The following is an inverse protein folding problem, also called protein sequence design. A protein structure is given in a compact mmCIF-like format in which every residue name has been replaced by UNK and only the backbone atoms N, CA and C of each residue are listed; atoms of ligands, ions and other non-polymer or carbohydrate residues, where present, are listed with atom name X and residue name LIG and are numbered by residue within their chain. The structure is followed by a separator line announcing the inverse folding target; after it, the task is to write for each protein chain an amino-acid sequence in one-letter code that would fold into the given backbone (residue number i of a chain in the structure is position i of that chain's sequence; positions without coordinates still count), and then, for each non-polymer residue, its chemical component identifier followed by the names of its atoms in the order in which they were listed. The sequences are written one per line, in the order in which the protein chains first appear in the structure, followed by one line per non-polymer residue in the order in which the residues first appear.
data_IF_710540494034
#
_entry.id   IF_710540494034
#
_cell.length_a   1.000
_cell.length_b   1.000
_cell.length_c   1.000
_cell.angle_alpha   90.00
_cell.angle_beta   90.00
_cell.angle_gamma   90.00
#
_symmetry.space_group_name_H-M   'P 1'
#
loop_
_entity.id
_entity.type
_entity.pdbx_description
1 polymer ?
#
# COMPACT_ATOMS: atom_id res chain seq x y z
N UNK A 1 10.88 -56.30 -57.89
CA UNK A 1 12.16 -54.89 -58.26
C UNK A 1 11.26 -54.48 -59.58
N UNK A 2 10.56 -53.05 -58.27
CA UNK A 2 10.54 -52.27 -60.05
C UNK A 2 11.28 -51.51 -60.16
N UNK A 3 11.77 -51.37 -61.27
CA UNK A 3 12.83 -50.92 -61.50
C UNK A 3 12.10 -49.11 -61.78
N UNK A 4 13.13 -48.24 -61.47
CA UNK A 4 12.98 -46.80 -61.38
C UNK A 4 12.66 -46.33 -63.09
N UNK A 5 11.38 -46.08 -63.16
CA UNK A 5 11.06 -45.45 -64.44
C UNK A 5 11.73 -44.57 -65.37
N UNK A 6 12.42 -45.07 -66.40
CA UNK A 6 13.30 -44.01 -67.17
C UNK A 6 12.65 -42.62 -67.64
N UNK A 7 11.48 -42.78 -67.68
CA UNK A 7 10.89 -41.23 -67.94
C UNK A 7 11.55 -39.93 -67.47
N UNK A 8 11.13 -39.01 -68.22
CA UNK A 8 11.54 -37.75 -67.00
C UNK A 8 10.31 -37.55 -66.02
N UNK A 9 10.48 -36.68 -65.47
CA UNK A 9 9.93 -36.17 -64.04
C UNK A 9 8.37 -36.04 -64.44
N UNK A 10 8.72 -35.04 -65.77
CA UNK A 10 7.34 -34.64 -65.97
C UNK A 10 6.39 -35.55 -66.77
N UNK A 11 6.17 -36.38 -67.11
CA UNK A 11 5.76 -37.77 -67.51
C UNK A 11 5.20 -38.49 -66.70
N UNK A 12 6.13 -38.28 -65.89
CA UNK A 12 5.52 -39.42 -64.21
C UNK A 12 4.39 -39.16 -63.81
N UNK A 13 4.44 -37.41 -63.45
CA UNK A 13 3.41 -37.03 -62.23
C UNK A 13 2.45 -36.09 -62.95
N UNK A 14 1.40 -36.60 -62.98
CA UNK A 14 -0.12 -36.34 -62.88
C UNK A 14 -0.61 -34.97 -62.08
N UNK A 15 0.26 -33.61 -62.59
CA UNK A 15 0.16 -32.29 -61.59
C UNK A 15 -0.98 -31.71 -61.39
N UNK A 16 -2.15 -32.15 -61.89
CA UNK A 16 -3.65 -31.93 -61.50
C UNK A 16 -3.57 -33.20 -60.96
N UNK A 17 -3.39 -34.42 -60.85
CA UNK A 17 -4.18 -34.92 -59.71
C UNK A 17 -3.81 -35.06 -58.26
N UNK A 18 -2.10 -34.75 -58.07
CA UNK A 18 -1.02 -33.90 -57.16
C UNK A 18 -1.72 -32.49 -56.70
N UNK A 19 -2.33 -31.53 -57.15
CA UNK A 19 -2.97 -30.77 -56.77
C UNK A 19 -4.32 -30.97 -55.73
N UNK A 20 -4.92 -32.15 -56.70
CA UNK A 20 -5.82 -32.06 -55.85
C UNK A 20 -5.89 -33.52 -54.68
N UNK A 21 -4.88 -34.27 -54.61
CA UNK A 21 -4.34 -34.96 -53.13
C UNK A 21 -3.67 -33.76 -52.32
N UNK A 22 -2.64 -32.96 -52.57
CA UNK A 22 -2.56 -31.88 -51.63
C UNK A 22 -3.64 -31.50 -50.71
N UNK A 23 -3.97 -30.57 -51.76
CA UNK A 23 -5.72 -29.78 -51.00
C UNK A 23 -6.72 -30.62 -50.29
N UNK A 24 -6.79 -32.42 -50.90
CA UNK A 24 -7.62 -33.24 -49.98
C UNK A 24 -6.68 -33.43 -48.39
N UNK A 25 -5.46 -33.90 -48.58
CA UNK A 25 -4.68 -34.14 -47.25
C UNK A 25 -4.73 -33.21 -46.22
N UNK A 26 -4.15 -31.76 -46.97
CA UNK A 26 -4.54 -30.57 -46.02
C UNK A 26 -5.96 -30.16 -45.35
N UNK A 27 -6.78 -30.28 -46.61
CA UNK A 27 -8.00 -30.11 -45.65
C UNK A 27 -8.31 -31.46 -44.45
N UNK A 28 -8.44 -32.99 -44.86
CA UNK A 28 -8.07 -33.48 -43.68
C UNK A 28 -7.22 -33.60 -42.29
N UNK A 29 -6.43 -32.62 -42.69
CA UNK A 29 -5.27 -32.29 -41.83
C UNK A 29 -6.21 -30.65 -40.99
N UNK A 30 -7.10 -30.33 -41.47
CA UNK A 30 -7.55 -29.22 -40.77
C UNK A 30 -7.12 -27.99 -41.58
N UNK A 31 -6.08 -27.95 -42.24
CA UNK A 31 -5.42 -26.99 -43.09
C UNK A 31 -6.26 -26.51 -44.37
N UNK A 32 -6.70 -25.02 -43.95
CA UNK A 32 -7.96 -24.65 -45.01
C UNK A 32 -7.01 -23.43 -45.14
N UNK A 33 -6.17 -23.02 -45.94
CA UNK A 33 -5.32 -21.75 -46.12
C UNK A 33 -4.53 -22.09 -47.39
N UNK A 34 -4.50 -21.22 -48.59
CA UNK A 34 -4.26 -20.60 -49.42
C UNK A 34 -2.80 -20.92 -49.56
N UNK A 35 -2.21 -22.33 -50.52
CA UNK A 35 -1.26 -22.98 -50.74
C UNK A 35 -0.73 -22.87 -52.14
N UNK A 36 0.66 -22.44 -52.12
CA UNK A 36 1.53 -22.96 -53.69
C UNK A 36 2.59 -23.65 -53.45
N UNK A 37 2.90 -24.53 -54.62
CA UNK A 37 3.65 -25.37 -54.83
C UNK A 37 4.28 -25.54 -56.16
N UNK A 38 5.55 -25.75 -56.41
CA UNK A 38 6.53 -26.09 -57.04
C UNK A 38 6.92 -27.60 -57.24
N UNK A 39 7.21 -27.96 -58.37
CA UNK A 39 8.10 -29.70 -58.43
C UNK A 39 9.40 -29.25 -58.71
N UNK A 40 10.45 -29.44 -58.44
CA UNK A 40 11.67 -29.53 -58.49
C UNK A 40 12.47 -30.88 -58.64
N UNK A 41 13.72 -30.86 -59.47
CA UNK A 41 14.35 -31.95 -59.73
C UNK A 41 15.37 -31.80 -58.63
N UNK A 42 16.05 -32.60 -58.38
CA UNK A 42 16.81 -33.03 -56.89
C UNK A 42 18.02 -31.52 -56.79
N UNK A 43 17.98 -31.57 -58.55
CA UNK A 43 19.54 -30.23 -58.62
C UNK A 43 18.85 -28.72 -58.64
N UNK A 44 17.21 -29.16 -57.90
CA UNK A 44 16.81 -27.29 -57.92
C UNK A 44 15.94 -26.89 -59.23
N UNK A 45 16.42 -27.86 -60.43
CA UNK A 45 15.39 -27.01 -61.66
C UNK A 45 13.74 -27.48 -61.87
N UNK A 46 13.59 -26.42 -62.11
CA UNK A 46 12.02 -26.64 -62.04
C UNK A 46 11.48 -27.18 -63.57
N UNK A 47 10.46 -28.16 -62.59
CA UNK A 47 9.86 -29.08 -63.79
C UNK A 47 8.30 -28.79 -64.04
N UNK A 48 7.43 -27.92 -62.52
CA UNK A 48 6.07 -27.69 -62.85
C UNK A 48 5.99 -26.88 -61.58
N UNK A 49 5.13 -25.61 -61.85
CA UNK A 49 4.56 -24.73 -61.02
C UNK A 49 3.27 -24.40 -61.53
N UNK A 50 2.70 -24.41 -60.17
CA UNK A 50 1.08 -24.38 -59.95
C UNK A 50 0.56 -22.68 -60.62
N UNK A 51 -0.54 -22.83 -61.52
CA UNK A 51 -0.76 -21.47 -62.09
C UNK A 51 -1.21 -19.91 -61.50
N UNK A 52 -1.09 -20.14 -59.73
CA UNK A 52 -1.37 -18.86 -59.14
C UNK A 52 0.03 -18.78 -58.22
N UNK A 53 0.77 -19.21 -58.61
CA UNK A 53 2.45 -19.26 -57.69
C UNK A 53 2.85 -17.80 -57.87
N UNK A 54 3.28 -17.26 -55.82
CA UNK A 54 3.71 -16.54 -55.90
C UNK A 54 4.81 -16.58 -55.14
N UNK A 55 5.91 -15.91 -55.51
CA UNK A 55 7.32 -15.78 -54.49
C UNK A 55 6.54 -15.57 -52.44
N UNK A 56 5.62 -14.96 -52.76
CA UNK A 56 5.38 -14.43 -51.11
C UNK A 56 5.11 -15.63 -50.14
N UNK A 57 5.72 -15.29 -49.12
CA UNK A 57 6.13 -16.54 -47.81
C UNK A 57 7.06 -17.71 -48.52
N UNK A 58 7.61 -18.02 -49.32
CA UNK A 58 8.65 -18.80 -50.24
C UNK A 58 9.96 -19.13 -49.16
N UNK A 59 10.22 -18.41 -48.29
CA UNK A 59 10.84 -18.60 -47.14
C UNK A 59 10.73 -19.54 -45.82
N UNK A 60 9.28 -19.28 -45.63
CA UNK A 60 8.66 -20.57 -45.09
C UNK A 60 8.01 -21.89 -46.01
N UNK A 61 8.75 -22.42 -46.06
CA UNK A 61 8.51 -23.28 -47.55
C UNK A 61 8.75 -25.02 -47.25
N UNK A 62 7.89 -26.03 -46.76
CA UNK A 62 8.27 -27.13 -46.62
C UNK A 62 8.60 -28.08 -48.07
N UNK A 63 9.55 -28.69 -47.69
CA UNK A 63 10.09 -29.84 -48.97
C UNK A 63 9.97 -30.95 -48.89
N UNK A 64 9.16 -31.51 -50.17
CA UNK A 64 9.17 -33.46 -49.88
C UNK A 64 9.28 -33.87 -50.85
N UNK A 65 10.25 -35.26 -50.69
CA UNK A 65 10.72 -36.09 -51.95
C UNK A 65 9.61 -37.15 -52.41
N UNK A 66 9.62 -36.54 -53.76
CA UNK A 66 8.58 -37.91 -54.55
C UNK A 66 9.58 -38.95 -55.38
N UNK A 67 8.60 -39.97 -55.18
CA UNK A 67 9.28 -41.09 -55.61
C UNK A 67 10.51 -41.59 -54.79
N UNK A 68 10.40 -42.17 -53.37
CA UNK A 68 11.76 -42.10 -52.60
C UNK A 68 12.99 -43.67 -53.08
N UNK A 69 11.92 -44.10 -53.60
CA UNK A 69 12.32 -45.25 -54.12
C UNK A 69 14.03 -44.91 -55.34
N UNK A 70 13.78 -43.94 -56.00
CA UNK A 70 14.13 -43.24 -57.34
C UNK A 70 15.81 -43.34 -57.22
N UNK A 71 16.51 -43.25 -57.95
CA UNK A 71 18.48 -42.72 -57.33
C UNK A 71 18.42 -41.24 -57.43
N UNK A 72 19.31 -40.85 -56.82
CA UNK A 72 19.14 -39.55 -56.05
C UNK A 72 19.36 -38.38 -57.19
N UNK A 73 19.84 -38.44 -58.10
CA UNK A 73 19.91 -37.62 -59.57
C UNK A 73 18.33 -37.90 -60.63
N UNK A 74 17.56 -38.90 -59.94
CA UNK A 74 15.94 -38.64 -60.57
C UNK A 74 15.35 -38.37 -59.37
N UNK A 75 15.58 -37.86 -58.61
CA UNK A 75 14.59 -37.37 -57.36
C UNK A 75 13.51 -36.39 -57.78
N UNK A 76 12.18 -36.32 -57.39
CA UNK A 76 11.83 -35.23 -58.01
C UNK A 76 11.16 -34.61 -56.25
N UNK A 77 11.56 -33.35 -56.05
CA UNK A 77 10.78 -32.56 -54.71
C UNK A 77 9.45 -31.51 -55.03
N UNK A 78 9.05 -32.02 -54.39
CA UNK A 78 7.53 -31.04 -53.90
C UNK A 78 7.96 -30.00 -52.92
N UNK A 79 8.18 -28.44 -53.30
CA UNK A 79 8.06 -27.51 -52.19
C UNK A 79 6.89 -26.87 -52.31
N UNK A 80 6.19 -26.69 -51.14
CA UNK A 80 5.29 -25.99 -50.54
C UNK A 80 5.00 -24.82 -50.27
N UNK A 81 4.45 -23.70 -50.23
CA UNK A 81 4.70 -22.49 -49.45
C UNK A 81 3.26 -21.64 -49.40
N UNK A 82 2.68 -21.14 -47.69
CA UNK A 82 1.74 -20.55 -47.92
C UNK A 82 1.93 -18.94 -47.97
N UNK A 83 1.25 -18.84 -49.05
CA UNK A 83 1.52 -17.03 -49.29
C UNK A 83 1.03 -16.34 -47.87
N UNK A 84 -0.10 -16.65 -47.25
CA UNK A 84 -1.29 -16.20 -46.49
C UNK A 84 -0.75 -16.62 -44.68
N UNK A 85 0.31 -17.11 -44.73
CA UNK A 85 0.38 -17.88 -43.07
C UNK A 85 0.19 -16.76 -42.22
N UNK A 86 1.57 -15.68 -42.29
CA UNK A 86 1.43 -14.66 -41.63
C UNK A 86 -0.31 -13.80 -41.20
N UNK A 87 -0.83 -13.60 -42.31
CA UNK A 87 -2.06 -12.99 -41.94
C UNK A 87 -3.14 -13.95 -41.28
N UNK A 88 -2.98 -15.27 -41.78
CA UNK A 88 -3.91 -16.27 -40.86
C UNK A 88 -2.98 -16.70 -39.86
N UNK A 89 -2.06 -16.33 -39.07
CA UNK A 89 -1.77 -16.66 -37.90
C UNK A 89 -2.08 -15.34 -37.26
N UNK A 90 -1.75 -14.11 -37.66
CA UNK A 90 -2.52 -12.94 -36.94
C UNK A 90 -4.11 -12.62 -36.82
N UNK A 91 -4.55 -13.16 -37.66
CA UNK A 91 -6.27 -13.17 -37.55
C UNK A 91 -6.57 -14.17 -36.37
N UNK A 92 -5.97 -15.34 -36.49
CA UNK A 92 -6.24 -16.25 -35.19
C UNK A 92 -5.68 -15.81 -33.97
N UNK A 93 -4.82 -14.95 -33.64
CA UNK A 93 -3.86 -14.49 -32.45
C UNK A 93 -4.59 -12.92 -31.76
N UNK A 94 -5.32 -12.34 -32.96
CA UNK A 94 -6.47 -11.60 -32.81
C UNK A 94 -7.33 -11.11 -31.27
N UNK A 95 -7.93 -12.35 -31.48
CA UNK A 95 -9.37 -12.51 -30.49
C UNK A 95 -8.38 -12.57 -29.10
N UNK A 96 -6.83 -13.79 -29.21
CA UNK A 96 -6.63 -13.72 -27.67
C UNK A 96 -5.86 -12.46 -27.04
N UNK A 97 -5.15 -11.56 -28.03
CA UNK A 97 -4.90 -10.43 -27.26
C UNK A 97 -6.20 -9.96 -26.19
N UNK A 98 -7.29 -10.04 -26.51
CA UNK A 98 -8.32 -8.76 -25.63
C UNK A 98 -8.43 -9.58 -24.39
N UNK A 99 -8.18 -11.04 -24.66
CA UNK A 99 -8.85 -11.83 -23.65
C UNK A 99 -7.57 -11.99 -22.41
N UNK A 100 -6.47 -11.93 -22.76
CA UNK A 100 -5.17 -11.97 -21.80
C UNK A 100 -5.00 -10.62 -21.26
N UNK A 101 -5.80 -9.46 -22.05
CA UNK A 101 -5.45 -8.53 -21.33
C UNK A 101 -6.89 -8.26 -20.15
N UNK A 102 -8.07 -8.66 -20.91
CA UNK A 102 -9.22 -8.84 -19.74
C UNK A 102 -8.75 -9.76 -18.39
N UNK A 103 -8.20 -10.93 -18.78
CA UNK A 103 -7.15 -11.82 -17.63
C UNK A 103 -6.62 -10.64 -16.67
N UNK A 104 -5.92 -10.09 -17.05
CA UNK A 104 -4.74 -9.17 -16.51
C UNK A 104 -5.74 -8.47 -16.05
N UNK A 105 -6.51 -7.50 -16.34
CA UNK A 105 -7.22 -6.61 -15.68
C UNK A 105 -8.13 -7.33 -13.94
N UNK A 106 -8.36 -8.06 -14.67
CA UNK A 106 -9.58 -9.05 -13.54
C UNK A 106 -8.51 -9.58 -12.35
N UNK A 107 -7.62 -10.18 -12.79
CA UNK A 107 -6.18 -10.23 -11.82
C UNK A 107 -5.80 -9.36 -10.72
N UNK A 108 -5.79 -7.85 -11.20
CA UNK A 108 -4.80 -7.00 -10.79
C UNK A 108 -6.40 -6.16 -10.02
N UNK A 109 -7.92 -6.24 -10.51
CA UNK A 109 -8.70 -5.91 -9.86
C UNK A 109 -8.72 -6.76 -8.74
N UNK A 110 -8.70 -8.49 -8.60
CA UNK A 110 -8.84 -8.85 -7.47
C UNK A 110 -7.94 -8.48 -5.95
N UNK A 111 -7.14 -8.66 -6.68
CA UNK A 111 -5.35 -8.39 -6.25
C UNK A 111 -5.74 -7.10 -5.14
N UNK A 112 -6.21 -5.81 -5.88
CA UNK A 112 -6.39 -4.42 -5.29
C UNK A 112 -7.76 -3.94 -4.31
N UNK A 113 -8.53 -5.51 -4.77
CA UNK A 113 -9.54 -5.72 -3.55
C UNK A 113 -9.26 -6.26 -2.60
N UNK A 114 -7.96 -7.42 -2.59
CA UNK A 114 -7.76 -8.19 -1.59
C UNK A 114 -6.77 -7.09 -0.66
N UNK A 115 -6.00 -6.27 -1.13
CA UNK A 115 -5.31 -5.02 -0.18
C UNK A 115 -6.31 -4.18 0.93
N UNK A 116 -7.09 -3.76 0.10
CA UNK A 116 -8.59 -2.99 0.50
C UNK A 116 -9.13 -3.76 1.71
N UNK A 117 -9.39 -4.91 1.36
CA UNK A 117 -10.02 -5.73 3.00
C UNK A 117 -9.17 -5.98 3.65
N UNK A 118 -7.87 -6.05 3.96
CA UNK A 118 -7.30 -6.26 4.45
C UNK A 118 -6.75 -5.10 5.15
N UNK A 119 -6.45 -3.37 4.70
CA UNK A 119 -6.51 -2.69 5.31
C UNK A 119 -7.25 -1.93 5.68
N UNK A 120 -9.39 -2.38 5.61
CA UNK A 120 -10.14 -2.02 6.12
C UNK A 120 -10.61 -2.76 7.55
N UNK A 121 -10.01 -4.30 7.26
CA UNK A 121 -10.16 -4.94 8.45
C UNK A 121 -9.49 -4.09 9.53
N UNK A 122 -7.61 -4.13 9.39
CA UNK A 122 -6.77 -3.46 10.18
C UNK A 122 -7.31 -2.75 11.36
N UNK A 123 -8.01 -1.37 9.97
CA UNK A 123 -8.42 0.10 10.83
C UNK A 123 -9.49 -0.49 11.69
N UNK A 124 -10.68 -1.32 10.92
CA UNK A 124 -11.55 -1.92 12.06
C UNK A 124 -11.05 -2.11 13.51
N UNK A 125 -10.32 -3.28 13.76
CA UNK A 125 -9.55 -3.65 14.90
C UNK A 125 -8.87 -2.34 15.68
N UNK A 126 -8.04 -1.78 14.74
CA UNK A 126 -7.33 -0.64 15.85
C UNK A 126 -8.94 0.29 16.51
N UNK A 127 -9.75 0.72 15.40
CA UNK A 127 -10.78 1.74 16.05
C UNK A 127 -11.54 0.96 17.02
N UNK A 128 -11.97 -0.58 17.66
CA UNK A 128 -12.60 -1.39 18.13
C UNK A 128 -11.39 -0.89 19.38
N UNK A 129 -10.23 -1.11 19.51
CA UNK A 129 -9.19 -1.08 20.65
C UNK A 129 -9.38 0.22 20.89
N UNK A 130 -9.54 1.07 20.68
CA UNK A 130 -9.32 2.17 20.68
C UNK A 130 -10.56 2.87 21.63
N UNK A 131 -12.13 2.42 20.88
CA UNK A 131 -13.42 2.33 22.07
C UNK A 131 -13.34 1.43 23.02
N UNK A 132 -12.72 0.26 22.85
CA UNK A 132 -12.60 -0.64 24.49
C UNK A 132 -12.10 0.41 25.32
N UNK A 133 -10.37 1.19 25.55
CA UNK A 133 -9.73 1.49 25.38
C UNK A 133 -9.97 2.88 26.08
N UNK A 134 -11.13 3.78 25.30
CA UNK A 134 -11.99 4.68 25.62
C UNK A 134 -12.78 4.37 27.03
N UNK A 135 -13.85 3.10 26.54
CA UNK A 135 -14.69 3.34 27.15
C UNK A 135 -14.20 2.79 28.85
N UNK A 136 -13.06 1.62 29.28
CA UNK A 136 -12.08 1.99 30.24
C UNK A 136 -11.82 3.07 30.83
N UNK A 137 -11.14 3.89 30.38
CA UNK A 137 -10.43 5.51 30.82
C UNK A 137 -11.44 5.92 30.79
N UNK A 138 -13.04 6.10 30.50
CA UNK A 138 -14.21 6.95 30.93
C UNK A 138 -14.42 5.92 32.82
N UNK A 139 -14.56 4.54 32.45
CA UNK A 139 -15.07 4.15 33.40
C UNK A 139 -14.21 3.70 34.95
N UNK A 140 -13.26 4.28 34.93
CA UNK A 140 -12.44 4.36 36.37
C UNK A 140 -13.06 6.05 37.11
N UNK A 141 -12.92 7.22 35.94
CA UNK A 141 -13.19 8.25 36.80
C UNK A 141 -14.90 8.36 37.50
N UNK A 142 -15.69 7.61 36.48
CA UNK A 142 -17.32 7.58 36.78
C UNK A 142 -17.54 7.11 37.96
N UNK A 143 -16.36 5.60 38.17
CA UNK A 143 -16.69 4.60 39.58
C UNK A 143 -15.83 5.35 40.66
N UNK A 144 -14.90 6.01 40.52
CA UNK A 144 -14.76 7.47 41.32
C UNK A 144 -15.85 7.76 41.95
N UNK A 145 -16.06 9.28 41.30
CA UNK A 145 -16.82 9.79 41.27
C UNK A 145 -18.10 9.46 41.90
N UNK A 146 -18.66 8.21 41.98
CA UNK A 146 -20.28 7.67 41.71
C UNK A 146 -19.76 7.12 43.30
N UNK A 147 -18.28 6.38 43.68
CA UNK A 147 -18.05 5.50 45.15
C UNK A 147 -17.92 7.01 46.21
N UNK A 148 -17.23 8.17 45.78
CA UNK A 148 -16.98 9.27 46.97
C UNK A 148 -18.23 9.77 47.06
N UNK A 149 -19.48 10.04 45.87
CA UNK A 149 -20.78 10.51 45.83
C UNK A 149 -22.00 9.61 46.92
N UNK A 150 -21.70 8.01 47.08
CA UNK A 150 -22.38 7.08 47.95
C UNK A 150 -21.76 7.83 49.30
N UNK A 151 -20.15 7.59 49.02
CA UNK A 151 -19.82 7.72 50.87
C UNK A 151 -20.33 9.34 51.11
N UNK A 152 -20.72 10.08 50.86
CA UNK A 152 -20.95 11.68 51.09
C UNK A 152 -22.64 11.77 51.41
N UNK A 153 -23.48 10.27 50.61
CA UNK A 153 -24.55 10.21 51.18
C UNK A 153 -24.85 9.23 52.13
N UNK A 154 -23.69 8.53 52.75
CA UNK A 154 -24.01 7.36 53.65
C UNK A 154 -23.98 8.15 54.88
N UNK A 155 -25.33 7.92 55.53
CA UNK A 155 -25.95 8.18 57.07
C UNK A 155 -24.95 7.57 57.85
N UNK A 156 -24.64 6.36 57.66
CA UNK A 156 -23.83 5.82 58.35
C UNK A 156 -22.56 6.10 59.34
N UNK A 157 -22.23 6.66 58.17
CA UNK A 157 -20.50 7.18 58.06
C UNK A 157 -20.19 8.18 59.40
N UNK A 158 -19.53 8.26 60.20
CA UNK A 158 -19.09 10.25 60.71
C UNK A 158 -18.56 10.69 59.62
N UNK A 159 -18.76 12.28 59.50
CA UNK A 159 -18.18 12.59 58.11
C UNK A 159 -17.60 13.64 58.65
N UNK A 160 -16.57 13.80 59.03
CA UNK A 160 -15.47 14.96 59.40
C UNK A 160 -15.35 16.08 58.39
N UNK A 161 -15.12 17.34 58.56
CA UNK A 161 -14.85 18.32 57.60
C UNK A 161 -13.97 18.01 56.39
N UNK A 162 -12.76 17.35 56.94
CA UNK A 162 -12.10 16.75 56.34
C UNK A 162 -11.61 16.18 55.29
N UNK A 163 -12.45 14.67 55.70
CA UNK A 163 -13.80 14.05 55.12
C UNK A 163 -14.27 14.21 53.61
N UNK A 164 -15.33 15.20 54.23
CA UNK A 164 -15.98 15.73 53.08
C UNK A 164 -15.21 16.80 51.58
N UNK A 165 -14.27 17.69 52.55
CA UNK A 165 -13.18 17.89 51.62
C UNK A 165 -12.63 17.31 50.75
N UNK A 166 -12.14 15.86 51.41
CA UNK A 166 -11.57 15.05 50.78
C UNK A 166 -12.14 14.24 49.91
N UNK A 167 -13.18 14.19 49.71
CA UNK A 167 -14.33 13.39 48.79
C UNK A 167 -15.03 14.50 47.70
N UNK A 168 -14.84 15.92 47.76
CA UNK A 168 -15.41 16.78 47.20
C UNK A 168 -14.04 17.01 46.34
N UNK A 169 -12.65 17.26 46.73
CA UNK A 169 -11.75 16.94 45.71
C UNK A 169 -11.35 16.24 45.11
N UNK A 170 -11.71 14.44 45.69
CA UNK A 170 -11.67 13.37 44.84
C UNK A 170 -12.53 13.58 43.38
N UNK A 171 -13.97 14.32 43.76
CA UNK A 171 -15.01 14.29 42.64
C UNK A 171 -14.56 15.19 41.71
N UNK A 172 -14.08 16.65 42.46
CA UNK A 172 -13.59 17.70 41.22
C UNK A 172 -12.38 17.22 40.46
N UNK A 173 -11.57 16.59 40.41
CA UNK A 173 -10.17 16.19 39.66
C UNK A 173 -11.17 15.18 38.86
N UNK A 174 -11.63 14.19 39.72
CA UNK A 174 -11.89 13.15 38.39
C UNK A 174 -13.15 13.69 37.07
N UNK A 175 -14.00 14.67 37.38
CA UNK A 175 -14.47 15.55 36.65
C UNK A 175 -13.60 16.44 35.69
N UNK A 176 -12.43 17.09 36.14
CA UNK A 176 -11.79 17.31 35.28
C UNK A 176 -11.15 16.66 34.86
N UNK A 177 -10.64 15.33 34.74
CA UNK A 177 -10.06 14.42 34.21
C UNK A 177 -10.84 14.07 32.79
N UNK A 178 -12.23 13.51 33.43
CA UNK A 178 -13.36 13.21 32.43
C UNK A 178 -13.68 14.29 31.73
N UNK A 179 -13.63 15.56 31.76
CA UNK A 179 -13.79 16.75 30.77
C UNK A 179 -12.88 16.72 29.69
N UNK A 180 -11.18 17.05 30.01
CA UNK A 180 -9.98 16.45 29.03
C UNK A 180 -10.00 15.11 28.57
N UNK A 181 -10.61 13.78 28.97
CA UNK A 181 -10.44 12.90 27.96
C UNK A 181 -11.94 13.47 27.02
N UNK A 182 -12.85 13.92 27.30
CA UNK A 182 -14.25 14.38 26.39
C UNK A 182 -13.36 14.77 25.06
N UNK A 183 -12.78 16.46 25.88
CA UNK A 183 -12.33 17.41 24.92
C UNK A 183 -11.15 16.42 23.84
N UNK A 184 -10.97 15.54 23.94
CA UNK A 184 -9.80 15.03 23.18
C UNK A 184 -10.60 14.01 22.41
N UNK A 185 -11.23 13.54 22.54
CA UNK A 185 -12.57 12.59 21.62
C UNK A 185 -12.77 13.56 20.38
N UNK A 186 -13.65 14.91 21.53
CA UNK A 186 -14.37 15.81 20.49
C UNK A 186 -13.31 16.33 18.95
N UNK A 187 -11.77 16.46 19.81
CA UNK A 187 -11.15 17.21 18.84
C UNK A 187 -10.59 16.00 17.77
N UNK A 188 -10.74 14.81 17.91
CA UNK A 188 -10.56 14.08 17.09
C UNK A 188 -11.81 13.57 16.13
N UNK A 189 -13.04 14.17 16.21
CA UNK A 189 -14.02 14.27 15.59
C UNK A 189 -14.30 14.87 14.31
N UNK A 190 -13.63 16.61 15.05
CA UNK A 190 -13.55 17.04 14.37
C UNK A 190 -12.29 17.58 13.55
N UNK A 191 -11.30 16.68 13.37
CA UNK A 191 -10.24 16.27 12.28
C UNK A 191 -11.14 15.17 11.83
N UNK A 192 -11.41 14.56 11.38
CA UNK A 192 -12.24 13.36 10.27
C UNK A 192 -13.25 14.07 9.15
N UNK A 193 -14.05 15.43 9.71
CA UNK A 193 -14.63 16.01 8.87
C UNK A 193 -14.28 17.14 8.00
N UNK A 194 -12.71 17.18 8.01
CA UNK A 194 -12.25 17.87 7.12
C UNK A 194 -13.18 19.99 7.25
N UNK A 195 -13.66 20.03 7.97
CA UNK A 195 -14.89 21.33 8.37
C UNK A 195 -14.17 21.87 8.91
N UNK A 196 -12.49 21.70 9.95
CA UNK A 196 -12.15 23.01 11.01
C UNK A 196 -12.13 24.02 10.60
N UNK A 197 -12.83 24.80 10.58
CA UNK A 197 -11.95 26.30 9.87
C UNK A 197 -10.78 26.75 11.22
N UNK A 198 -9.65 26.65 10.98
CA UNK A 198 -8.77 27.26 11.36
C UNK A 198 -8.40 28.94 11.73
N UNK A 199 -8.50 28.82 13.04
CA UNK A 199 -8.50 30.69 13.28
C UNK A 199 -6.98 31.07 13.22
N UNK A 200 -6.45 31.13 12.29
CA UNK A 200 -5.08 31.90 12.63
C UNK A 200 -4.49 33.37 12.98
N UNK A 201 -3.20 33.81 13.30
CA UNK A 201 -3.36 34.51 13.86
C UNK A 201 -1.29 34.50 13.57
N UNK A 202 -1.00 35.85 13.26
CA UNK A 202 0.40 36.01 13.80
C UNK A 202 0.47 35.64 15.00
N UNK A 203 1.32 34.60 15.55
CA UNK A 203 1.65 34.00 16.51
C UNK A 203 3.80 33.80 17.04
N UNK A 204 4.01 34.27 18.22
CA UNK A 204 5.48 34.07 17.88
C UNK A 204 5.82 32.82 18.37
N UNK A 205 6.15 32.01 18.22
CA UNK A 205 6.44 30.29 18.25
C UNK A 205 7.73 30.53 19.82
N UNK A 206 8.43 31.68 19.47
CA UNK A 206 9.49 31.79 20.74
C UNK A 206 8.55 31.46 22.34
N UNK A 207 8.15 32.59 21.96
CA UNK A 207 7.03 32.74 23.46
C UNK A 207 6.20 31.69 23.99
N UNK A 208 5.90 31.14 22.51
CA UNK A 208 4.72 29.83 22.86
C UNK A 208 5.56 28.65 23.62
N UNK A 209 6.59 28.23 22.58
CA UNK A 209 7.89 27.15 23.32
C UNK A 209 8.01 27.31 25.01
N UNK A 210 8.60 28.80 25.06
CA UNK A 210 9.49 29.11 26.57
C UNK A 210 8.07 29.03 27.47
N UNK A 211 6.65 29.01 27.06
CA UNK A 211 5.13 28.94 28.11
C UNK A 211 5.52 27.79 28.31
N UNK A 212 5.07 26.86 27.45
CA UNK A 212 4.82 25.97 27.64
C UNK A 212 6.07 24.65 28.14
N UNK A 213 7.35 24.86 27.69
CA UNK A 213 8.22 24.47 28.69
C UNK A 213 8.21 24.68 29.73
N UNK A 214 8.16 25.78 30.81
CA UNK A 214 7.99 26.11 32.10
C UNK A 214 6.77 25.65 32.80
N UNK A 215 5.67 24.59 31.69
CA UNK A 215 4.66 24.44 32.28
C UNK A 215 4.94 23.30 32.16
N UNK A 216 6.14 22.49 31.64
CA UNK A 216 6.36 21.31 31.61
C UNK A 216 7.43 20.73 32.52
N UNK A 217 8.44 21.74 32.90
CA UNK A 217 9.49 21.52 34.03
C UNK A 217 8.96 21.03 35.05
N UNK A 218 8.14 21.30 35.41
CA UNK A 218 7.77 20.85 37.16
C UNK A 218 7.17 19.45 36.86
N UNK A 219 6.64 18.93 35.80
CA UNK A 219 6.05 17.42 35.45
C UNK A 219 7.44 16.89 35.56
N UNK A 220 8.26 17.38 34.30
CA UNK A 220 9.80 16.63 34.23
C UNK A 220 10.70 16.51 34.97
N UNK A 221 10.80 17.66 36.15
CA UNK A 221 11.35 17.58 37.34
C UNK A 221 10.87 16.45 38.56
N UNK A 222 9.44 16.25 38.64
CA UNK A 222 9.46 15.19 38.84
C UNK A 222 9.57 13.78 38.93
N UNK A 223 10.14 13.47 37.52
CA UNK A 223 10.70 12.27 37.19
C UNK A 223 12.11 12.49 37.19
N UNK A 224 12.72 13.03 37.92
CA UNK A 224 14.21 13.41 38.57
C UNK A 224 15.01 14.02 36.82
N UNK A 225 14.46 14.69 35.89
CA UNK A 225 15.03 15.16 34.75
C UNK A 225 14.91 16.42 34.73
N UNK A 226 15.14 16.86 33.24
CA UNK A 226 15.44 18.46 33.18
C UNK A 226 15.01 19.00 31.82
N UNK A 227 14.18 20.07 31.67
CA UNK A 227 13.60 20.78 30.39
C UNK A 227 14.99 21.64 30.26
N UNK A 228 15.82 21.61 28.57
CA UNK A 228 16.64 22.28 27.97
C UNK A 228 16.06 23.09 26.96
N UNK A 229 16.07 24.38 26.85
CA UNK A 229 15.68 25.04 25.46
C UNK A 229 16.50 26.18 25.13
N UNK A 230 16.85 26.03 24.15
CA UNK A 230 17.49 26.51 23.05
C UNK A 230 16.68 27.71 22.05
N UNK A 231 16.44 28.81 22.06
CA UNK A 231 15.74 29.41 21.25
C UNK A 231 16.43 30.47 20.16
N UNK A 232 16.80 30.04 19.24
CA UNK A 232 17.41 30.51 18.42
C UNK A 232 16.57 31.38 17.07
N UNK A 233 15.45 31.17 16.91
CA UNK A 233 14.79 31.57 15.74
C UNK A 233 14.99 33.19 15.75
N UNK A 234 15.76 34.08 14.71
CA UNK A 234 15.40 35.15 15.08
C UNK A 234 14.24 35.80 14.60
N UNK A 235 13.92 35.09 13.53
CA UNK A 235 12.09 35.36 12.57
C UNK A 235 11.55 34.53 13.46
N UNK A 236 10.43 34.23 15.01
CA UNK A 236 9.62 33.80 15.70
C UNK A 236 8.42 33.15 14.61
N UNK A 237 7.60 34.74 13.89
CA UNK A 237 6.44 35.18 13.54
C UNK A 237 5.89 34.10 12.84
N UNK A 238 4.76 32.96 12.86
CA UNK A 238 3.91 32.16 12.21
C UNK A 238 2.76 32.67 12.04
N UNK A 239 2.00 32.03 11.12
CA UNK A 239 0.51 32.47 10.61
C UNK A 239 -0.19 31.30 10.73
N UNK A 240 -0.91 31.02 12.19
CA UNK A 240 -1.18 29.70 12.57
C UNK A 240 -2.56 29.83 13.34
N UNK A 241 -3.22 28.82 13.73
CA UNK A 241 -4.14 28.31 14.59
C UNK A 241 -3.01 28.11 16.36
N UNK A 242 -3.01 29.51 16.99
CA UNK A 242 -2.19 29.29 18.14
C UNK A 242 -2.76 27.86 19.33
N UNK A 243 -3.66 27.89 19.17
CA UNK A 243 -4.39 26.71 19.64
C UNK A 243 -4.06 25.14 19.55
N UNK A 244 -4.24 25.51 18.43
CA UNK A 244 -3.85 24.07 17.58
C UNK A 244 -2.23 23.48 17.52
N UNK A 245 -1.75 24.64 18.15
CA UNK A 245 0.24 24.42 17.16
C UNK A 245 -0.04 24.07 18.92
N UNK A 246 0.19 24.87 20.00
CA UNK A 246 0.17 24.55 20.99
C UNK A 246 -0.39 23.29 21.73
N UNK A 247 -1.57 22.83 20.93
CA UNK A 247 -1.69 21.29 21.32
C UNK A 247 -1.10 20.37 20.47
N UNK A 248 -0.22 20.79 19.52
CA UNK A 248 0.90 19.87 19.24
C UNK A 248 2.26 19.47 19.67
N UNK A 249 2.92 20.92 19.89
CA UNK A 249 4.47 20.99 20.96
C UNK A 249 3.36 20.23 22.53
N UNK A 250 2.13 20.06 23.07
CA UNK A 250 1.89 19.52 24.41
C UNK A 250 1.79 17.67 24.30
N UNK A 251 1.42 17.35 22.72
CA UNK A 251 1.56 15.98 22.49
C UNK A 251 2.38 15.78 22.60
N UNK A 252 3.50 16.16 22.05
CA UNK A 252 5.12 15.65 21.90
C UNK A 252 5.75 15.77 23.01
N UNK A 253 5.43 16.71 24.23
CA UNK A 253 6.19 16.57 25.57
C UNK A 253 5.09 15.51 26.26
N UNK A 254 4.43 15.53 26.17
CA UNK A 254 3.19 14.48 27.07
C UNK A 254 3.47 13.34 26.40
N UNK A 255 3.76 12.52 25.11
CA UNK A 255 4.66 11.87 24.79
C UNK A 255 5.99 11.14 25.92
N UNK A 256 6.63 12.73 25.36
CA UNK A 256 7.98 12.09 26.21
C UNK A 256 8.25 11.73 27.11
N UNK A 257 7.39 12.48 27.99
CA UNK A 257 6.55 12.44 29.71
C UNK A 257 6.67 10.75 29.32
N UNK A 258 5.19 10.16 29.01
CA UNK A 258 4.84 8.94 28.88
C UNK A 258 5.37 8.01 29.02
N UNK A 259 6.78 7.67 27.46
CA UNK A 259 7.67 7.07 27.31
C UNK A 259 9.57 7.16 28.09
N UNK A 260 9.23 7.90 29.15
CA UNK A 260 10.15 8.03 29.51
C UNK A 260 10.61 6.68 30.25
N UNK A 261 12.29 6.47 29.96
CA UNK A 261 12.65 4.91 30.60
C UNK A 261 12.59 4.93 32.15
N UNK A 262 12.19 3.88 32.60
CA UNK A 262 12.28 3.43 33.83
C UNK A 262 14.01 3.77 34.84
N UNK A 263 13.64 4.29 35.62
CA UNK A 263 15.31 4.64 36.63
C UNK A 263 15.90 5.56 36.03
N UNK A 264 15.81 5.98 34.85
CA UNK A 264 16.74 7.00 34.10
C UNK A 264 16.27 8.33 34.50
N UNK A 265 16.68 9.69 34.43
CA UNK A 265 15.88 10.83 34.39
C UNK A 265 15.69 11.18 32.77
N UNK A 266 14.38 11.65 32.70
CA UNK A 266 13.68 12.20 31.14
C UNK A 266 14.80 13.61 30.93
N UNK A 267 15.44 13.90 29.85
CA UNK A 267 15.66 15.25 29.67
C UNK A 267 15.00 15.29 28.39
N UNK A 268 14.73 16.56 28.27
CA UNK A 268 13.77 17.08 27.50
C UNK A 268 14.55 18.09 26.38
N UNK A 269 14.77 18.34 24.84
CA UNK A 269 15.27 19.44 24.41
C UNK A 269 14.17 19.97 23.77
N UNK A 270 14.39 21.44 23.41
CA UNK A 270 13.24 22.30 22.92
C UNK A 270 14.28 23.05 22.30
N UNK A 271 14.36 22.96 20.90
CA UNK A 271 15.16 23.88 20.07
C UNK A 271 14.28 24.39 18.83
N UNK A 272 14.02 26.08 18.80
CA UNK A 272 13.74 26.54 17.32
C UNK A 272 14.89 27.76 17.07
N UNK A 273 14.76 27.66 15.07
CA UNK A 273 15.81 28.10 14.83
C UNK A 273 15.17 28.63 13.42
N UNK A 274 16.02 29.24 12.11
CA UNK A 274 15.84 29.63 11.26
C UNK A 274 16.74 28.85 10.29
N UNK A 275 15.77 28.68 9.23
CA UNK A 275 16.44 28.17 7.50
C UNK A 275 16.43 29.22 6.40
N UNK A 276 16.45 29.10 5.21
CA UNK A 276 16.68 29.63 4.55
C UNK A 276 14.90 29.79 4.03
N UNK A 277 13.98 29.04 4.40
CA UNK A 277 12.83 29.22 3.95
C UNK A 277 11.99 28.89 5.16
N UNK A 278 12.04 28.25 6.19
CA UNK A 278 11.41 27.79 7.72
C UNK A 278 11.70 27.92 8.62
N UNK A 279 10.73 28.45 9.30
CA UNK A 279 10.89 28.12 10.79
C UNK A 279 10.68 27.10 11.66
N UNK A 280 11.63 26.88 12.55
CA UNK A 280 11.61 24.95 12.52
C UNK A 280 11.89 24.87 14.20
N UNK A 281 11.03 24.11 14.47
CA UNK A 281 10.61 23.43 15.81
C UNK A 281 11.55 22.38 16.09
N UNK A 282 12.07 22.00 17.21
CA UNK A 282 12.67 20.59 17.31
C UNK A 282 12.05 20.12 18.96
N UNK A 283 11.85 19.19 18.95
CA UNK A 283 11.44 18.35 20.39
C UNK A 283 11.75 17.09 20.36
N UNK A 284 13.03 16.96 21.31
CA UNK A 284 14.19 15.83 21.61
C UNK A 284 13.88 15.44 23.32
N UNK A 285 13.35 13.81 23.43
CA UNK A 285 13.86 13.29 24.42
C UNK A 285 14.66 12.15 24.71
N UNK A 286 15.18 11.68 25.81
CA UNK A 286 16.20 10.32 26.17
C UNK A 286 15.21 9.32 26.69
N UNK A 287 13.89 9.65 25.94
CA UNK A 287 13.11 8.44 26.27
C UNK A 287 13.64 6.97 25.72
N UNK A 288 12.12 5.84 25.18
CA UNK A 288 12.76 4.45 25.29
C UNK A 288 12.88 4.50 23.77
N UNK A 289 12.42 5.79 23.02
CA UNK A 289 12.18 5.58 21.87
C UNK A 289 11.55 5.01 20.93
N UNK A 290 11.50 4.73 19.76
CA UNK A 290 10.74 4.57 18.43
C UNK A 290 11.57 2.96 17.53
N UNK A 291 11.20 2.17 17.31
CA UNK A 291 11.61 1.72 16.63
C UNK A 291 11.58 1.58 15.03
N UNK A 292 11.85 1.74 14.08
CA UNK A 292 12.49 1.91 12.97
C UNK A 292 10.75 1.22 12.11
N UNK A 293 10.54 0.23 12.54
CA UNK A 293 9.20 -0.41 11.39
C UNK A 293 8.09 0.21 12.25
N UNK A 294 8.10 1.40 13.08
CA UNK A 294 7.11 1.57 13.42
C UNK A 294 7.16 3.44 13.36
N UNK A 295 7.78 4.06 12.98
CA UNK A 295 7.64 5.23 12.89
C UNK A 295 7.10 5.92 11.37
N UNK A 296 6.56 4.83 10.33
CA UNK A 296 5.85 5.55 9.88
C UNK A 296 4.71 4.94 10.49
N UNK A 297 4.07 4.47 11.17
CA UNK A 297 2.81 3.88 11.66
C UNK A 297 2.17 4.82 12.91
N UNK A 298 3.40 5.31 13.64
CA UNK A 298 2.87 6.10 14.86
C UNK A 298 1.82 7.49 14.67
N UNK A 299 2.26 7.70 13.43
CA UNK A 299 1.43 9.19 12.87
C UNK A 299 -0.28 8.61 11.95
N UNK A 300 -0.06 7.19 12.23
CA UNK A 300 -1.80 6.84 12.25
C UNK A 300 -2.57 6.87 13.08
N UNK A 301 -4.08 7.17 12.84
CA UNK A 301 -5.07 7.09 13.92
C UNK A 301 -4.72 5.69 14.76
N UNK A 302 -5.06 6.25 16.10
CA UNK A 302 -5.39 5.18 16.84
C UNK A 302 -4.12 3.74 16.96
N UNK A 303 -3.04 4.56 16.10
CA UNK A 303 -1.95 3.09 16.27
C UNK A 303 -1.34 2.88 17.59
N UNK A 304 -0.86 2.35 18.69
CA UNK A 304 -0.01 2.20 19.37
C UNK A 304 0.80 1.53 19.48
N UNK A 305 2.13 0.68 19.60
CA UNK A 305 3.54 0.15 19.82
C UNK A 305 2.84 -0.68 21.06
N UNK A 306 2.33 -2.45 20.32
CA UNK A 306 2.29 -3.15 21.26
C UNK A 306 3.80 -3.77 22.14
N UNK A 307 3.72 -3.23 23.21
CA UNK A 307 5.00 -3.50 24.30
C UNK A 307 4.40 -4.70 25.13
N UNK A 308 4.18 -5.62 24.65
CA UNK A 308 4.17 -6.88 25.07
C UNK A 308 2.92 -6.52 26.57
N UNK A 309 3.62 -6.55 27.44
CA UNK A 309 2.71 -6.67 28.87
C UNK A 309 1.95 -5.54 29.29
N UNK A 310 1.92 -4.21 28.59
CA UNK A 310 1.86 -2.93 28.65
C UNK A 310 0.62 -2.14 28.82
N UNK A 311 -0.35 -2.81 29.52
CA UNK A 311 -1.65 -1.86 29.98
C UNK A 311 -1.42 -0.46 30.86
N UNK A 312 -0.05 -0.42 30.93
CA UNK A 312 0.63 0.65 31.82
C UNK A 312 0.90 2.27 30.84
N UNK A 313 0.94 2.11 30.15
CA UNK A 313 1.02 3.47 29.23
C UNK A 313 -0.36 3.77 28.94
N UNK A 314 -0.92 5.09 29.61
CA UNK A 314 -2.43 5.55 29.69
C UNK A 314 -1.91 6.01 28.41
N UNK A 315 -3.03 5.76 27.18
CA UNK A 315 -3.41 6.81 25.85
C UNK A 315 -4.35 6.47 24.67
N UNK A 316 -4.51 7.42 23.76
CA UNK A 316 -5.61 6.44 22.96
C UNK A 316 -4.88 6.35 21.28
N UNK A 317 -3.32 6.86 21.38
CA UNK A 317 -3.17 6.51 20.21
C UNK A 317 -3.15 7.80 19.52
N UNK A 318 -3.71 8.96 19.42
CA UNK A 318 -3.95 9.93 19.20
C UNK A 318 -3.36 11.19 18.89
N UNK A 319 -2.52 11.13 19.97
CA UNK A 319 -1.27 12.50 20.29
C UNK A 319 -0.22 12.68 19.05
N UNK A 320 0.23 11.44 18.65
CA UNK A 320 1.44 11.58 17.06
C UNK A 320 0.25 12.02 15.82
N UNK A 321 -0.98 11.62 15.91
CA UNK A 321 -1.75 11.21 14.47
C UNK A 321 -2.30 12.98 14.54
N UNK A 322 -2.32 13.70 15.81
CA UNK A 322 -2.73 15.15 15.82
C UNK A 322 -1.71 16.22 15.04
N UNK A 323 -0.50 15.73 15.09
CA UNK A 323 0.77 16.27 14.90
C UNK A 323 1.31 16.63 13.47
#
# INVERSE_FOLDING_TARGET
LYSASEKPLKERVNFKLLDQDLKAEMMNNGINIPYHFVVLTQDGREVYRCPDYTDDGVENSFSQVLFRNDPPNRRGVVRIHFPEMNSYIFSSVRFMIPSVIFTIVLLLTFVFTIVIIFRQKRYSEIKNDFINNMTHELKTPIASISLASQMMNDKSLTKSPQMIAHLGGVINDESKRLRFLVEKVLQMSMYDNKTAVLKKKYTDLNEMVENIAAAFTLRVEHTGGKVYTAIEAVDSTMYVDEMHFQNVIFNLLDNAVKYAKPNEPLNVFLKTWNTEHHLCLSVRDTGMGIKKENLKKIFEKFYRVHTGNVHDVKGFGLGLAYV
#
